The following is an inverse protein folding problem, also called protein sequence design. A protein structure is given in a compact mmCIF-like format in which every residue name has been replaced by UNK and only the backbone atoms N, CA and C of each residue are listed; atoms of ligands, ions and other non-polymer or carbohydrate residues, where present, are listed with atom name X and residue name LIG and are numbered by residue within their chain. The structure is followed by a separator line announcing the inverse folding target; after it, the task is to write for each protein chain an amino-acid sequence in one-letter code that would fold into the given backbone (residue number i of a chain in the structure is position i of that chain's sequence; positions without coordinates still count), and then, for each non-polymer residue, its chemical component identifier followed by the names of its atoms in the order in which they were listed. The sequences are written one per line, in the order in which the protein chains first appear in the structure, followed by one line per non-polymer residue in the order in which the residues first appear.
data_IF_530869741192
#
_entry.id   IF_530869741192
#
_cell.length_a   1.000
_cell.length_b   1.000
_cell.length_c   1.000
_cell.angle_alpha   90.00
_cell.angle_beta   90.00
_cell.angle_gamma   90.00
#
_symmetry.space_group_name_H-M   'P 1'
#
loop_
_entity.id
_entity.type
_entity.pdbx_description
1 polymer ?
#
# COMPACT_ATOMS: atom_id res chain seq x y z
N UNK A 1 32.02 8.14 3.90
CA UNK A 1 31.25 8.07 5.39
C UNK A 1 30.30 7.25 5.04
N UNK A 2 29.48 6.56 5.23
CA UNK A 2 28.32 5.75 4.97
C UNK A 2 27.31 6.46 6.24
N UNK A 3 26.51 7.58 6.09
CA UNK A 3 25.80 8.16 6.93
C UNK A 3 24.63 7.10 7.32
N UNK A 4 24.67 6.71 8.56
CA UNK A 4 23.57 5.58 8.83
C UNK A 4 22.13 6.25 8.73
N UNK A 5 21.04 5.67 8.02
CA UNK A 5 19.96 6.37 7.61
C UNK A 5 19.16 6.13 9.03
N UNK A 6 18.18 7.03 9.32
CA UNK A 6 17.92 7.05 10.30
C UNK A 6 16.64 6.09 10.52
N UNK A 7 16.55 5.93 11.32
CA UNK A 7 15.38 5.03 11.67
C UNK A 7 13.99 5.70 11.35
N UNK A 8 13.69 6.60 11.17
CA UNK A 8 12.41 7.62 11.09
C UNK A 8 12.67 7.83 9.42
N UNK A 9 13.82 7.43 8.96
CA UNK A 9 13.55 8.10 7.53
C UNK A 9 13.07 6.67 6.61
N UNK A 10 13.76 5.25 7.58
CA UNK A 10 13.28 4.23 7.08
C UNK A 10 11.84 4.05 7.49
N UNK A 11 11.19 4.39 8.66
CA UNK A 11 10.00 4.47 8.81
C UNK A 11 9.15 4.97 7.72
N UNK A 12 9.36 6.18 7.49
CA UNK A 12 8.78 7.29 6.36
C UNK A 12 8.18 6.51 4.75
N UNK A 13 9.87 6.42 4.62
CA UNK A 13 9.71 5.28 3.08
C UNK A 13 8.81 3.99 3.50
N UNK A 14 8.69 3.18 4.42
CA UNK A 14 8.02 2.44 4.40
C UNK A 14 6.23 2.92 4.37
N UNK A 15 5.93 4.21 4.72
CA UNK A 15 4.72 4.71 4.57
C UNK A 15 4.33 5.00 3.05
N UNK A 16 5.30 5.89 2.53
CA UNK A 16 5.38 6.12 1.20
C UNK A 16 5.38 4.97 0.12
N UNK A 17 5.93 3.94 0.57
CA UNK A 17 6.11 2.39 -0.20
C UNK A 17 4.65 1.30 -0.05
N UNK A 18 3.58 1.76 0.89
CA UNK A 18 2.21 1.53 1.52
C UNK A 18 1.62 2.48 0.29
N UNK A 19 1.59 3.45 0.31
CA UNK A 19 0.85 4.40 -0.65
C UNK A 19 1.39 3.73 -1.81
N UNK A 20 2.38 3.80 -2.82
CA UNK A 20 2.32 3.06 -4.21
C UNK A 20 1.85 1.98 -4.05
N UNK A 21 2.04 1.18 -3.05
CA UNK A 21 1.18 -0.23 -3.49
C UNK A 21 -0.14 -0.17 -3.44
N UNK A 22 -0.87 0.47 -2.68
CA UNK A 22 -2.34 1.31 -2.39
C UNK A 22 -2.73 1.88 -3.86
N UNK A 23 -2.01 2.45 -4.16
CA UNK A 23 -1.91 3.09 -5.71
C UNK A 23 -2.58 2.81 -6.76
N UNK A 24 -1.44 1.22 -6.77
CA UNK A 24 -1.69 0.34 -7.80
C UNK A 24 -3.56 -0.76 -7.28
N UNK A 25 -3.45 -0.97 -6.46
CA UNK A 25 -5.25 -1.52 -6.21
C UNK A 25 -5.77 -0.81 -5.94
N UNK A 26 -5.92 0.74 -6.40
CA UNK A 26 -7.00 1.44 -6.38
C UNK A 26 -7.39 1.62 -7.79
N UNK A 27 -6.89 1.48 -8.59
CA UNK A 27 -6.99 1.31 -10.51
C UNK A 27 -7.19 0.07 -10.23
N UNK A 28 -7.73 -0.96 -9.57
CA UNK A 28 -8.91 -1.88 -10.14
C UNK A 28 -7.82 -2.87 -11.26
N UNK A 29 -8.32 -3.54 -12.03
CA UNK A 29 -8.41 -3.80 -13.37
C UNK A 29 -7.10 -3.27 -13.99
N UNK A 30 -6.86 -2.54 -14.25
CA UNK A 30 -5.77 -1.64 -14.69
C UNK A 30 -4.48 -1.32 -14.15
N UNK A 31 -4.56 -1.71 -12.45
CA UNK A 31 -3.14 -1.62 -11.71
C UNK A 31 -2.90 -2.95 -12.10
N UNK A 32 -4.42 -4.13 -12.33
CA UNK A 32 -4.22 -5.80 -12.47
C UNK A 32 -2.90 -5.81 -13.32
N UNK A 33 -3.20 -4.97 -14.87
CA UNK A 33 -2.59 -5.15 -15.83
C UNK A 33 -1.63 -4.63 -16.13
N UNK A 34 -0.85 -3.42 -15.51
CA UNK A 34 -0.17 -2.73 -15.46
C UNK A 34 1.12 -3.41 -14.50
N UNK A 35 0.91 -4.15 -13.35
CA UNK A 35 2.16 -4.56 -12.21
C UNK A 35 1.73 -6.36 -13.12
N UNK A 36 0.84 -6.84 -13.40
CA UNK A 36 1.11 -8.20 -13.77
C UNK A 36 0.10 -8.42 -12.13
N UNK A 37 -0.71 -9.71 -12.40
CA UNK A 37 -0.96 -10.53 -11.15
C UNK A 37 0.04 -11.35 -10.14
N UNK A 38 0.74 -11.59 -10.32
CA UNK A 38 1.97 -11.94 -9.66
C UNK A 38 2.03 -10.55 -8.55
N UNK A 39 2.55 -9.44 -9.23
CA UNK A 39 2.66 -8.17 -8.53
C UNK A 39 2.14 -7.71 -7.80
N UNK A 40 0.73 -7.49 -8.52
CA UNK A 40 -0.52 -6.47 -8.06
C UNK A 40 -0.89 -7.23 -6.03
N UNK A 41 -0.72 -8.48 -5.90
CA UNK A 41 -0.95 -8.40 -4.43
C UNK A 41 0.68 -8.04 -3.67
N UNK A 42 1.46 -9.00 -4.55
CA UNK A 42 2.89 -8.90 -3.57
C UNK A 42 3.30 -7.58 -3.38
N UNK A 43 3.69 -6.20 -3.76
CA UNK A 43 3.95 -5.21 -3.94
C UNK A 43 3.54 -4.74 -2.22
N UNK A 44 1.74 -4.71 -2.14
CA UNK A 44 1.79 -4.38 -0.64
C UNK A 44 1.83 -5.51 0.86
N UNK A 45 2.03 -6.40 0.56
CA UNK A 45 2.50 -7.72 1.04
C UNK A 45 4.17 -7.66 1.79
N UNK A 46 4.50 -7.05 0.65
CA UNK A 46 6.44 -6.24 0.88
C UNK A 46 6.26 -5.56 2.44
N UNK A 47 5.27 -5.02 2.38
CA UNK A 47 4.95 -3.91 3.85
C UNK A 47 4.03 -4.38 4.58
N UNK A 48 3.82 -5.57 4.29
CA UNK A 48 2.45 -6.05 5.73
C UNK A 48 2.43 -7.67 5.32
N UNK A 49 2.73 -7.97 6.73
CA UNK A 49 2.70 -8.97 7.31
C UNK A 49 1.67 -9.90 8.52
N UNK A 50 0.80 -10.81 8.15
CA UNK A 50 -0.17 -11.24 9.47
C UNK A 50 -0.31 -10.17 10.39
N UNK A 51 -1.59 -9.50 9.72
CA UNK A 51 -2.44 -8.63 10.66
C UNK A 51 -1.58 -7.13 10.69
N UNK A 52 -0.70 -6.92 10.44
CA UNK A 52 0.71 -5.63 11.06
C UNK A 52 0.75 -5.28 9.75
N UNK A 53 1.69 -4.29 9.96
CA UNK A 53 2.87 -3.56 9.03
C UNK A 53 4.48 -4.10 9.07
N UNK A 54 5.19 -4.48 8.42
CA UNK A 54 6.09 -5.05 8.90
C UNK A 54 7.63 -4.27 9.54
N UNK A 55 7.47 -3.38 9.62
CA UNK A 55 7.63 -2.31 10.83
C UNK A 55 7.07 -1.80 11.52
N UNK A 56 6.73 -1.95 12.80
CA UNK A 56 6.02 -2.11 14.20
C UNK A 56 6.99 -1.44 15.33
N UNK A 57 6.29 -1.33 15.80
CA UNK A 57 5.25 0.24 15.67
C UNK A 57 6.28 1.20 14.44
N UNK A 58 5.46 1.71 14.06
CA UNK A 58 5.76 2.78 12.88
C UNK A 58 5.35 4.47 13.56
N UNK A 59 6.28 5.34 13.70
CA UNK A 59 5.75 6.66 13.93
C UNK A 59 5.28 7.44 12.77
N UNK A 60 5.56 6.95 11.66
CA UNK A 60 4.80 7.76 10.43
C UNK A 60 3.71 7.81 10.55
N UNK A 61 2.66 6.47 10.66
CA UNK A 61 1.39 6.31 10.58
C UNK A 61 0.56 6.92 11.64
N UNK A 62 -0.21 7.21 10.99
CA UNK A 62 -1.79 8.06 12.52
C UNK A 62 -2.30 6.08 12.94
N UNK A 63 -2.74 6.24 13.57
CA UNK A 63 -3.61 5.28 14.15
C UNK A 63 -5.00 4.75 12.99
N UNK A 64 -5.24 6.11 12.67
CA UNK A 64 -6.36 5.65 11.81
C UNK A 64 -5.85 5.53 10.47
N UNK A 65 -4.67 5.41 9.84
CA UNK A 65 -4.36 4.90 8.88
C UNK A 65 -3.44 3.45 8.68
N UNK A 66 -3.09 3.38 10.32
CA UNK A 66 -2.67 2.15 10.49
C UNK A 66 -3.59 1.14 10.39
N UNK A 67 -4.83 1.60 11.20
CA UNK A 67 -6.05 0.29 11.26
C UNK A 67 -6.55 0.58 9.40
N UNK A 68 -6.28 1.06 8.86
CA UNK A 68 -7.01 1.04 7.61
C UNK A 68 -6.14 0.64 6.15
N UNK A 69 -4.90 0.48 6.81
CA UNK A 69 -4.08 -0.22 6.15
C UNK A 69 -4.24 -1.73 6.62
N UNK A 70 -4.44 -2.31 7.69
CA UNK A 70 -4.61 -3.32 8.22
C UNK A 70 -5.57 -4.11 8.04
N UNK A 71 -7.10 -3.31 7.67
CA UNK A 71 -8.52 -3.83 7.57
C UNK A 71 -8.06 -4.40 5.93
N UNK A 72 -7.05 -3.25 5.10
CA UNK A 72 -7.04 -3.52 3.44
C UNK A 72 -5.96 -4.82 3.30
N UNK A 73 -5.44 -5.42 4.35
CA UNK A 73 -4.18 -6.23 4.43
C UNK A 73 -5.38 -7.54 4.57
N UNK A 74 -5.94 -7.40 5.29
CA UNK A 74 -7.02 -8.18 5.74
C UNK A 74 -8.09 -9.14 4.52
N UNK A 75 -8.38 -7.81 4.20
CA UNK A 75 -9.20 -8.26 2.71
C UNK A 75 -8.22 -8.95 0.96
N UNK A 76 -7.21 -8.33 1.25
CA UNK A 76 -6.55 -9.12 0.36
C UNK A 76 -5.82 -10.40 0.62
N UNK A 77 -5.99 -11.10 1.94
CA UNK A 77 -5.55 -12.02 2.47
C UNK A 77 -7.01 -13.15 2.51
N UNK A 78 -7.94 -12.52 2.28
CA UNK A 78 -9.32 -13.19 2.36
C UNK A 78 -9.38 -13.71 0.84
N UNK A 79 -9.09 -12.49 -0.41
CA UNK A 79 -9.32 -12.42 -1.95
C UNK A 79 -8.02 -13.21 -2.33
N UNK A 80 -6.96 -13.31 -1.81
CA UNK A 80 -6.03 -14.29 -2.03
C UNK A 80 -6.23 -15.83 -1.88
N UNK A 81 -6.59 -15.97 -0.84
CA UNK A 81 -6.92 -17.22 -0.45
C UNK A 81 -8.05 -17.46 -1.71
N UNK A 82 -9.11 -16.98 -1.86
CA UNK A 82 -10.32 -17.15 -3.14
C UNK A 82 -9.64 -17.45 -4.03
N UNK A 83 -8.52 -16.76 -4.62
CA UNK A 83 -8.26 -16.95 -6.47
C UNK A 83 -6.46 -17.83 -5.67
N UNK A 84 -6.06 -18.92 -4.64
CA UNK A 84 -4.84 -19.30 -4.75
C UNK A 84 -5.45 -20.72 -6.05
N UNK A 85 -6.67 -21.22 -6.62
CA UNK A 85 -7.14 -21.89 -7.77
C UNK A 85 -6.52 -21.68 -9.47
N UNK A 86 -6.33 -20.09 -9.18
CA UNK A 86 -6.25 -19.23 -10.47
C UNK A 86 -4.53 -19.69 -10.88
N UNK A 87 -4.38 -19.73 -12.21
CA UNK A 87 -3.57 -19.93 -13.02
C UNK A 87 -3.31 -19.15 -13.98
N UNK A 88 -3.98 -18.04 -14.37
CA UNK A 88 -3.51 -16.98 -15.58
C UNK A 88 -4.16 -15.33 -14.84
N UNK A 89 -3.81 -14.49 -15.39
CA UNK A 89 -4.21 -13.33 -15.65
C UNK A 89 -5.46 -12.87 -16.01
N UNK A 90 -6.26 -13.07 -16.87
CA UNK A 90 -6.94 -13.30 -17.83
C UNK A 90 -8.24 -14.16 -16.47
N UNK A 91 -7.60 -15.59 -15.27
CA UNK A 91 -9.21 -15.44 -14.57
C UNK A 91 -9.14 -14.45 -13.54
N UNK A 92 -8.29 -13.98 -12.89
CA UNK A 92 -8.16 -12.87 -11.96
C UNK A 92 -9.06 -11.78 -12.61
N UNK A 93 -9.11 -11.19 -13.69
CA UNK A 93 -9.77 -10.12 -14.32
C UNK A 93 -11.03 -10.78 -14.24
N UNK A 94 -11.55 -12.00 -14.85
CA UNK A 94 -12.94 -12.80 -14.92
C UNK A 94 -13.31 -12.39 -13.59
N UNK A 95 -12.52 -12.66 -12.93
CA UNK A 95 -13.10 -13.21 -11.51
C UNK A 95 -13.71 -11.85 -10.41
N UNK A 96 -13.46 -10.86 -11.53
CA UNK A 96 -13.53 -9.33 -10.60
C UNK A 96 -13.00 -8.70 -9.01
N UNK A 97 -11.88 -9.67 -9.04
CA UNK A 97 -11.61 -9.40 -7.24
C UNK A 97 -10.77 -8.53 -7.52
N UNK A 98 -10.06 -7.84 -8.24
CA UNK A 98 -9.67 -6.26 -8.36
C UNK A 98 -9.88 -5.24 -8.27
N UNK A 99 -11.82 -5.24 -8.92
CA UNK A 99 -12.64 -4.38 -9.02
C UNK A 99 -13.56 -3.86 -8.04
N UNK A 100 -13.36 -5.77 -6.97
CA UNK A 100 -13.81 -5.62 -5.89
C UNK A 100 -13.13 -4.74 -4.91
N UNK A 101 -11.76 -5.08 -4.72
CA UNK A 101 -10.31 -4.35 -3.99
C UNK A 101 -10.79 -2.72 -3.88
N UNK A 102 -10.75 -2.35 -5.46
CA UNK A 102 -10.45 -0.88 -6.27
C UNK A 102 -11.12 0.40 -4.88
N UNK A 103 -12.24 -0.11 -4.45
CA UNK A 103 -13.26 1.25 -3.61
C UNK A 103 -12.61 1.20 -2.22
N UNK A 104 -12.24 -0.19 -2.19
CA UNK A 104 -11.65 0.22 -0.26
C UNK A 104 -10.32 0.33 -0.65
N UNK A 105 -9.30 0.32 -1.57
CA UNK A 105 -7.94 0.95 -1.88
C UNK A 105 -8.33 2.66 -2.11
N UNK A 106 -9.01 2.60 -2.87
CA UNK A 106 -9.50 4.20 -2.83
C UNK A 106 -9.81 5.41 -1.72
N UNK A 107 -10.36 4.34 -1.11
CA UNK A 107 -10.76 5.13 0.33
C UNK A 107 -9.62 5.25 1.47
N UNK A 108 -8.63 3.85 1.08
CA UNK A 108 -7.36 4.11 1.90
C UNK A 108 -6.19 5.27 1.40
N UNK A 109 -6.07 4.94 0.09
CA UNK A 109 -5.59 6.06 -0.89
C UNK A 109 -5.59 7.51 -0.32
N UNK A 110 -7.03 7.86 -0.45
CA UNK A 110 -7.74 9.27 -0.26
C UNK A 110 -7.38 9.82 1.40
N UNK A 111 -7.14 8.59 2.23
CA UNK A 111 -6.78 9.27 3.55
C UNK A 111 -5.55 9.38 3.72
N UNK A 112 -4.69 8.27 3.11
CA UNK A 112 -3.27 8.88 2.90
C UNK A 112 -2.75 10.17 2.06
N UNK A 113 -3.16 10.39 1.50
CA UNK A 113 -2.37 11.23 0.69
C UNK A 113 -3.50 12.77 1.12
N UNK A 114 -4.66 12.59 2.17
CA UNK A 114 -4.72 13.83 2.79
C UNK A 114 -3.87 14.80 3.62
N UNK A 115 -2.92 13.85 3.54
CA UNK A 115 -2.21 14.04 4.42
C UNK A 115 -0.67 14.49 3.81
N UNK A 116 -0.59 13.67 2.83
CA UNK A 116 0.82 13.62 1.66
C UNK A 116 1.94 12.79 1.89
N UNK A 117 2.58 12.88 1.27
CA UNK A 117 3.84 12.09 1.32
C UNK A 117 5.24 12.45 2.32
N UNK A 118 5.95 11.56 2.95
CA UNK A 118 7.15 11.95 3.31
C UNK A 118 8.15 12.23 2.51
N UNK A 119 9.09 13.46 2.86
CA UNK A 119 10.51 12.96 2.10
C UNK A 119 11.11 11.44 2.52
N UNK A 120 12.27 11.35 1.31
CA UNK A 120 12.88 10.09 1.65
C UNK A 120 14.28 10.56 2.35
N UNK A 121 14.35 11.83 1.97
CA UNK A 121 15.66 12.34 1.88
C UNK A 121 16.52 12.67 3.45
N UNK A 122 15.36 13.24 4.47
CA UNK A 122 15.68 13.72 5.64
C UNK A 122 14.34 13.21 6.33
N UNK A 123 14.29 13.80 7.73
CA UNK A 123 13.03 13.46 8.87
C UNK A 123 12.82 14.63 8.44
N UNK A 124 10.89 14.05 8.67
CA UNK A 124 10.23 14.72 8.91
C UNK A 124 9.55 14.32 10.03
N UNK A 125 8.68 15.30 10.73
CA UNK A 125 7.71 15.57 12.02
C UNK A 125 6.35 14.77 11.18
N UNK A 126 5.82 15.85 10.28
CA UNK A 126 4.19 15.46 9.54
C UNK A 126 4.83 15.63 8.07
N UNK A 127 4.19 14.29 7.36
CA UNK A 127 4.15 14.74 6.02
C UNK A 127 3.56 16.27 4.89
N UNK A 128 4.29 16.52 4.18
CA UNK A 128 3.94 17.75 3.25
C UNK A 128 2.82 17.66 2.33
N UNK A 129 1.93 18.22 2.09
CA UNK A 129 1.12 18.43 0.75
C UNK A 129 2.57 19.18 -0.38
N UNK A 130 2.77 18.35 -0.81
CA UNK A 130 4.05 19.03 -2.17
C UNK A 130 2.63 19.30 -3.06
N UNK A 131 3.05 21.09 -3.33
CA UNK A 131 1.91 21.74 -4.06
C UNK A 131 1.85 21.34 -5.45
N UNK A 132 3.12 20.55 -5.93
CA UNK A 132 3.45 20.24 -6.83
C UNK A 132 3.17 18.91 -7.79
N UNK A 133 1.55 18.52 -7.70
CA UNK A 133 1.35 17.28 -8.33
C UNK A 133 -0.36 17.63 -8.34
N UNK A 134 -0.22 18.62 -9.13
CA UNK A 134 -1.66 19.28 -9.63
C UNK A 134 -1.45 19.13 -11.38
#
# INVERSE_FOLDING_TARGET
MDEEVSDRVIEQRLRNRVIDAVEVLARGNEGLVEVNYNEFFLAFFDCWDNGRLIRWPNSAFTDVEEQTVNDLGRMLEGITTETLHFQSEAEYIQSGCAERIKPVAQEALTLFLTRGRFSEDYEELTPALNASQT
#
